data_IF_541470317387
#
_entry.id   IF_541470317387
#
_cell.length_a   1.000
_cell.length_b   1.000
_cell.length_c   1.000
_cell.angle_alpha   90.00
_cell.angle_beta   90.00
_cell.angle_gamma   90.00
#
_symmetry.space_group_name_H-M   'P 1'
#
loop_
_entity.id
_entity.type
_entity.pdbx_description
1 polymer ?
#
# COMPACT_ATOMS: atom_id res chain seq x y z
N UNK A 1 -7.29 -18.07 4.41
CA UNK A 1 -6.39 -17.24 3.37
C UNK A 1 -4.68 -17.57 3.05
N UNK A 2 -4.16 -17.71 4.02
CA UNK A 2 -2.58 -18.15 3.22
C UNK A 2 -2.56 -19.04 2.94
N UNK A 3 -3.02 -20.53 2.45
CA UNK A 3 -2.64 -21.55 1.59
C UNK A 3 -3.79 -20.60 0.40
N UNK A 4 -4.71 -20.12 0.28
CA UNK A 4 -5.61 -19.88 -0.79
C UNK A 4 -4.69 -19.05 -1.91
N UNK A 5 -3.83 -17.71 -1.12
CA UNK A 5 -2.73 -16.68 -2.01
C UNK A 5 -1.74 -17.93 -2.40
N UNK A 6 -1.35 -18.88 -1.53
CA UNK A 6 -0.09 -20.07 -1.90
C UNK A 6 -0.67 -20.54 -3.05
N UNK A 7 -2.24 -21.03 -3.17
CA UNK A 7 -2.50 -21.83 -4.74
C UNK A 7 -2.86 -21.08 -5.63
N UNK A 8 -3.01 -19.52 -5.41
CA UNK A 8 -3.52 -18.83 -7.06
C UNK A 8 -2.33 -19.02 -7.51
N UNK A 9 -2.27 -19.46 -8.93
CA UNK A 9 -0.89 -19.12 -10.08
C UNK A 9 -1.47 -17.88 -10.96
N UNK A 10 -0.32 -17.15 -11.05
CA UNK A 10 -0.22 -15.37 -11.47
C UNK A 10 -0.47 -15.98 -12.76
N UNK A 11 -1.21 -15.21 -13.84
CA UNK A 11 -0.96 -15.47 -14.98
C UNK A 11 0.19 -14.86 -16.20
N UNK A 12 0.83 -15.34 -17.06
CA UNK A 12 1.82 -14.26 -17.82
C UNK A 12 1.68 -13.48 -18.75
N UNK A 13 0.08 -13.54 -18.94
CA UNK A 13 -0.35 -12.38 -20.18
C UNK A 13 -1.40 -11.42 -19.58
N UNK A 14 -1.60 -10.39 -20.02
CA UNK A 14 -2.27 -9.63 -19.35
C UNK A 14 -4.08 -10.01 -19.55
N UNK A 15 -4.45 -10.58 -20.83
CA UNK A 15 -5.69 -10.83 -20.81
C UNK A 15 -6.16 -11.64 -19.65
N UNK A 16 -5.48 -13.02 -19.60
CA UNK A 16 -5.49 -13.98 -18.24
C UNK A 16 -5.18 -13.13 -16.90
N UNK A 17 -4.42 -11.81 -16.93
CA UNK A 17 -4.40 -11.27 -15.64
C UNK A 17 -5.44 -10.95 -15.30
N UNK A 18 -6.26 -9.58 -16.18
CA UNK A 18 -7.76 -9.43 -15.51
C UNK A 18 -8.50 -10.45 -15.53
N UNK A 19 -8.54 -11.82 -15.75
CA UNK A 19 -9.63 -12.69 -15.67
C UNK A 19 -9.06 -12.66 -14.39
N UNK A 20 -7.86 -13.16 -13.98
CA UNK A 20 -7.38 -13.43 -12.40
C UNK A 20 -7.85 -11.97 -11.07
N UNK A 21 -7.65 -10.89 -11.58
CA UNK A 21 -8.87 -10.08 -10.70
C UNK A 21 -10.05 -10.04 -10.77
N UNK A 22 -10.97 -10.12 -12.08
CA UNK A 22 -12.25 -10.25 -11.96
C UNK A 22 -12.65 -11.60 -10.91
N UNK A 23 -11.77 -12.89 -10.99
CA UNK A 23 -12.28 -14.15 -10.18
C UNK A 23 -11.16 -13.67 -8.42
N UNK A 24 -10.88 -12.73 -8.35
CA UNK A 24 -10.24 -12.47 -6.80
C UNK A 24 -11.64 -11.63 -6.19
N UNK A 25 -11.34 -12.40 -4.70
CA UNK A 25 -12.25 -12.58 -3.88
C UNK A 25 -11.69 -10.56 -3.27
N UNK A 26 -12.99 -9.95 -3.14
CA UNK A 26 -13.05 -8.61 -2.39
C UNK A 26 -12.06 -8.34 -1.41
N UNK A 27 -11.87 -9.59 -0.75
CA UNK A 27 -11.44 -9.42 0.92
C UNK A 27 -9.36 -9.70 0.42
N UNK A 28 -9.27 -10.44 -1.16
CA UNK A 28 -7.86 -10.60 -1.32
C UNK A 28 -7.51 -8.80 -2.28
N UNK A 29 -8.11 -8.41 -2.56
CA UNK A 29 -7.93 -7.37 -3.96
C UNK A 29 -6.92 -6.91 -3.49
N UNK A 30 -6.93 -6.35 -2.49
CA UNK A 30 -5.85 -5.74 -2.07
C UNK A 30 -4.12 -5.99 -1.73
N UNK A 31 -4.20 -7.52 -1.29
CA UNK A 31 -3.16 -8.61 -1.19
C UNK A 31 -2.51 -8.56 -2.62
N UNK A 32 -3.43 -9.15 -4.06
CA UNK A 32 -3.19 -9.34 -4.92
C UNK A 32 -2.48 -8.32 -5.39
N UNK A 33 -2.86 -7.01 -5.45
CA UNK A 33 -2.88 -5.64 -5.99
C UNK A 33 -1.02 -5.27 -5.54
N UNK A 34 -0.84 -5.21 -4.05
CA UNK A 34 0.21 -5.06 -3.69
C UNK A 34 1.48 -6.45 -4.49
N UNK A 35 1.16 -7.60 -4.38
CA UNK A 35 1.87 -8.69 -5.35
C UNK A 35 2.35 -8.82 -6.49
N UNK A 36 1.16 -8.15 -7.37
CA UNK A 36 1.51 -7.74 -8.65
C UNK A 36 1.77 -6.50 -9.07
N UNK A 37 1.77 -5.56 -8.38
CA UNK A 37 2.21 -4.12 -8.38
C UNK A 37 3.08 -3.69 -9.61
N UNK A 38 4.34 -4.28 -9.91
CA UNK A 38 4.62 -3.92 -11.11
C UNK A 38 4.41 -4.26 -11.91
N UNK A 39 3.22 -5.36 -12.58
CA UNK A 39 2.71 -5.47 -13.38
C UNK A 39 1.09 -4.62 -13.77
N UNK A 40 0.86 -4.04 -12.85
CA UNK A 40 -0.54 -3.01 -13.12
C UNK A 40 -0.23 -2.05 -13.45
N UNK A 41 0.61 -1.87 -14.88
CA UNK A 41 1.03 -0.64 -15.44
C UNK A 41 0.82 -0.15 -15.92
N UNK A 42 0.95 1.27 -17.00
CA UNK A 42 0.33 1.12 -18.11
C UNK A 42 -0.38 0.65 -19.08
N UNK A 43 0.72 -0.46 -19.61
CA UNK A 43 0.51 -1.47 -20.61
C UNK A 43 -0.84 -2.41 -20.39
N UNK A 44 -0.78 -2.37 -18.94
CA UNK A 44 -2.19 -3.42 -18.54
C UNK A 44 -3.60 -2.51 -18.49
N UNK A 45 -3.10 -1.16 -17.87
CA UNK A 45 -4.36 -0.54 -18.59
C UNK A 45 -4.71 0.00 -19.49
N UNK A 46 -3.95 0.38 -20.30
CA UNK A 46 -4.12 0.42 -21.95
C UNK A 46 -5.06 -0.62 -22.67
N UNK A 47 -4.82 -1.66 -22.21
CA UNK A 47 -5.26 -3.28 -22.40
C UNK A 47 -6.69 -3.07 -22.10
N UNK A 48 -6.91 -2.80 -21.00
CA UNK A 48 -8.13 -2.80 -20.04
C UNK A 48 -9.06 -1.96 -20.89
N UNK A 49 -8.69 -0.69 -21.23
CA UNK A 49 -9.12 0.54 -22.04
C UNK A 49 -9.91 -0.09 -22.91
N UNK A 50 -8.70 -0.44 -24.19
CA UNK A 50 -8.99 -0.91 -25.01
C UNK A 50 -9.90 -1.96 -25.54
N UNK A 51 -10.14 -3.24 -24.88
CA UNK A 51 -11.27 -3.85 -24.51
C UNK A 51 -12.61 -3.45 -24.15
N UNK A 52 -12.89 -2.79 -22.89
CA UNK A 52 -14.04 -1.48 -22.52
C UNK A 52 -14.36 -0.85 -23.95
N UNK A 53 -13.03 -0.31 -24.64
CA UNK A 53 -13.35 0.31 -25.79
C UNK A 53 -14.42 -0.19 -26.89
N UNK A 54 -13.75 -1.79 -27.30
CA UNK A 54 -14.17 -3.05 -28.51
C UNK A 54 -15.44 -3.47 -27.37
N UNK A 55 -16.12 -3.55 -26.48
CA UNK A 55 -17.21 -3.50 -25.92
C UNK A 55 -18.58 -2.47 -26.28
N UNK A 56 -17.77 -1.39 -25.57
CA UNK A 56 -19.28 -0.18 -25.81
C UNK A 56 -18.86 0.42 -26.75
N UNK A 57 -18.77 -0.21 -28.06
CA UNK A 57 -18.89 0.50 -29.19
C UNK A 57 -18.96 -0.72 -30.63
N UNK A 58 -19.07 -1.56 -29.70
CA UNK A 58 -19.60 -2.75 -30.64
C UNK A 58 -20.99 -2.51 -31.54
N UNK A 59 -21.57 -2.76 -32.62
CA UNK A 59 -22.19 -2.73 -33.75
C UNK A 59 -23.60 -3.26 -32.71
N UNK A 60 -23.39 -4.57 -32.70
CA UNK A 60 -24.48 -5.00 -32.12
C UNK A 60 -24.01 -5.28 -30.46
N UNK A 61 -25.10 -4.89 -29.45
CA UNK A 61 -24.71 -5.25 -28.33
C UNK A 61 -25.71 -6.85 -28.19
N UNK A 62 -24.83 -7.49 -26.92
CA UNK A 62 -25.78 -8.32 -26.40
C UNK A 62 -25.14 -7.96 -24.87
N UNK A 63 -26.77 -8.77 -23.91
CA UNK A 63 -26.57 -8.48 -22.54
C UNK A 63 -25.38 -9.01 -21.68
N UNK A 64 -24.51 -10.21 -22.36
CA UNK A 64 -22.98 -10.41 -21.87
C UNK A 64 -22.09 -9.52 -22.48
N UNK A 65 -22.33 -8.94 -23.21
CA UNK A 65 -21.39 -7.52 -23.45
C UNK A 65 -21.31 -6.20 -22.53
N UNK A 66 -22.50 -6.26 -22.42
CA UNK A 66 -22.97 -5.11 -21.53
C UNK A 66 -22.62 -5.31 -20.05
N UNK A 67 -22.99 -6.59 -19.45
CA UNK A 67 -22.68 -7.23 -18.47
C UNK A 67 -20.50 -7.25 -18.06
N UNK A 68 -20.23 -7.92 -19.58
CA UNK A 68 -18.87 -7.53 -19.03
C UNK A 68 -18.03 -6.13 -19.02
N UNK A 69 -18.75 -5.43 -19.87
CA UNK A 69 -18.40 -3.65 -19.59
C UNK A 69 -18.35 -3.51 -18.01
N UNK A 70 -19.92 -3.63 -17.55
CA UNK A 70 -19.84 -3.69 -16.12
C UNK A 70 -18.64 -3.93 -15.20
N UNK A 71 -18.36 -5.05 -15.42
CA UNK A 71 -17.34 -5.98 -14.60
C UNK A 71 -16.12 -4.93 -14.87
N UNK A 72 -15.78 -4.87 -15.82
CA UNK A 72 -14.08 -4.02 -16.14
C UNK A 72 -14.64 -3.05 -15.42
N UNK A 73 -15.29 -2.34 -15.92
CA UNK A 73 -15.21 -0.61 -15.22
C UNK A 73 -15.11 -0.84 -13.43
N UNK A 74 -15.73 -1.72 -12.98
CA UNK A 74 -15.74 -2.04 -11.58
C UNK A 74 -14.47 -2.52 -11.16
N UNK A 75 -13.76 -3.30 -12.04
CA UNK A 75 -12.48 -3.92 -12.10
C UNK A 75 -11.20 -2.82 -12.17
N UNK A 76 -11.83 -2.27 -13.04
CA UNK A 76 -10.29 -0.93 -13.52
C UNK A 76 -10.43 -0.15 -11.90
N UNK A 77 -11.97 0.72 -11.78
CA UNK A 77 -12.10 1.35 -10.86
C UNK A 77 -11.33 0.55 -9.12
N UNK A 78 -11.34 -0.26 -8.59
CA UNK A 78 -11.11 -0.91 -8.17
C UNK A 78 -9.21 -1.13 -7.80
N UNK A 79 -8.93 -1.16 -8.93
CA UNK A 79 -7.03 -1.64 -9.18
C UNK A 79 -7.28 -0.30 -9.04
N UNK A 80 -7.46 0.70 -9.71
CA UNK A 80 -7.17 2.17 -9.05
C UNK A 80 -6.91 2.76 -8.49
N UNK A 81 -7.84 2.57 -7.52
CA UNK A 81 -7.88 3.36 -5.87
C UNK A 81 -7.59 2.22 -5.04
N UNK A 82 -6.99 0.70 -5.19
CA UNK A 82 -6.15 -0.18 -4.58
C UNK A 82 -4.72 0.13 -5.13
N UNK A 83 -4.22 0.66 -6.05
CA UNK A 83 -2.91 1.10 -6.54
C UNK A 83 -2.59 2.50 -6.00
N UNK A 84 -3.43 3.29 -5.24
CA UNK A 84 -3.28 4.75 -5.43
C UNK A 84 -2.95 4.66 -4.02
N UNK A 85 -3.81 3.47 -3.12
CA UNK A 85 -3.53 3.36 -1.47
C UNK A 85 -2.26 2.82 -1.23
N UNK A 86 -1.77 1.85 -1.97
CA UNK A 86 -0.50 0.95 -1.69
C UNK A 86 0.65 1.76 -1.85
N UNK A 87 0.44 2.39 -3.11
CA UNK A 87 1.82 3.38 -3.49
C UNK A 87 2.02 4.35 -2.65
N UNK A 88 0.95 5.22 -1.75
CA UNK A 88 0.52 6.09 -0.83
C UNK A 88 1.16 5.68 0.88
N UNK A 89 0.73 4.41 0.93
CA UNK A 89 1.00 3.34 1.72
C UNK A 89 2.96 3.24 1.77
N UNK A 90 2.90 3.05 0.90
CA UNK A 90 4.88 2.25 0.32
C UNK A 90 5.35 3.82 0.76
N UNK A 91 4.99 4.72 0.18
CA UNK A 91 5.39 6.50 0.17
C UNK A 91 5.73 6.47 1.86
N UNK A 92 4.85 6.68 2.14
CA UNK A 92 4.25 6.77 3.47
C UNK A 92 5.43 6.08 4.38
N UNK A 93 5.74 4.58 4.05
CA UNK A 93 6.47 3.75 5.11
C UNK A 93 8.02 4.07 4.96
N UNK A 94 8.61 4.66 4.16
CA UNK A 94 9.92 4.55 3.13
C UNK A 94 9.96 6.06 3.78
N UNK A 95 8.99 7.34 3.46
CA UNK A 95 9.62 8.39 4.76
C UNK A 95 9.42 8.28 6.09
N UNK A 96 8.41 7.37 6.93
CA UNK A 96 8.48 7.31 8.31
C UNK A 96 10.07 6.41 8.29
N UNK A 97 10.45 5.67 7.91
CA UNK A 97 11.87 5.10 7.83
C UNK A 97 12.91 6.33 8.31
N UNK A 98 12.73 6.84 7.00
CA UNK A 98 13.57 7.82 6.91
C UNK A 98 13.64 8.90 7.73
N UNK A 99 12.84 9.22 8.68
CA UNK A 99 12.44 9.77 9.58
C UNK A 99 13.01 9.37 10.92
N UNK A 100 12.57 8.07 10.94
CA UNK A 100 13.27 6.87 12.25
C UNK A 100 14.68 7.35 12.36
N UNK A 101 15.16 7.18 11.51
CA UNK A 101 16.71 7.48 11.04
C UNK A 101 17.29 8.45 11.19
N UNK A 102 16.49 9.65 11.23
CA UNK A 102 17.10 11.33 10.99
C UNK A 102 16.98 11.11 13.19
N UNK A 103 16.32 11.24 13.45
CA UNK A 103 16.04 10.58 15.19
C UNK A 103 17.03 10.26 15.56
N UNK A 104 17.29 8.92 14.97
CA UNK A 104 17.92 8.18 16.30
C UNK A 104 19.53 8.65 15.67
N UNK A 105 19.63 9.06 14.92
CA UNK A 105 21.22 9.51 14.60
C UNK A 105 21.30 11.07 14.84
N UNK A 106 20.00 12.17 15.38
CA UNK A 106 20.33 13.10 15.94
C UNK A 106 21.00 13.66 17.09
N UNK A 107 21.55 14.40 17.42
CA UNK A 107 22.61 15.09 18.58
C UNK A 107 21.40 15.98 19.40
N UNK A 108 20.17 16.51 18.34
CA UNK A 108 19.06 17.15 19.12
C UNK A 108 17.94 16.84 18.24
N UNK A 109 17.22 15.78 19.16
CA UNK A 109 16.42 15.03 19.15
C UNK A 109 15.02 15.70 19.17
N UNK A 110 15.15 17.13 20.15
CA UNK A 110 13.78 17.99 20.11
C UNK A 110 13.86 18.88 19.18
N UNK A 111 14.67 19.51 18.63
CA UNK A 111 14.91 20.43 17.15
C UNK A 111 14.55 19.49 16.59
N UNK A 112 14.71 18.39 16.08
CA UNK A 112 14.96 17.39 14.60
C UNK A 112 13.21 16.92 14.83
N UNK A 113 12.60 16.86 16.18
CA UNK A 113 11.35 17.00 16.45
C UNK A 113 9.81 17.79 15.73
N UNK A 114 10.78 18.68 16.03
CA UNK A 114 10.15 20.55 16.05
C UNK A 114 10.11 20.27 14.24
N UNK A 115 11.55 19.73 13.71
CA UNK A 115 11.76 20.35 12.07
C UNK A 115 10.40 18.95 11.27
N UNK A 116 10.00 18.48 12.31
CA UNK A 116 9.44 17.35 11.46
C UNK A 116 8.09 17.70 11.67
N UNK A 117 7.56 18.46 12.31
CA UNK A 117 5.90 18.42 13.03
C UNK A 117 5.79 19.84 11.96
N UNK A 118 6.51 20.69 11.55
CA UNK A 118 6.72 21.80 10.99
C UNK A 118 6.60 21.41 8.98
N UNK A 119 6.96 20.41 8.76
CA UNK A 119 7.12 19.81 7.58
C UNK A 119 5.95 18.72 7.52
N UNK A 120 5.41 18.19 8.26
CA UNK A 120 4.19 17.47 9.28
C UNK A 120 4.71 16.05 8.56
N UNK A 121 5.75 15.94 8.97
CA UNK A 121 6.40 14.62 8.69
C UNK A 121 6.45 13.67 9.93
N UNK A 122 6.09 13.89 11.07
CA UNK A 122 5.20 13.66 12.62
C UNK A 122 3.76 13.14 12.18
N UNK A 123 3.77 11.41 11.52
CA UNK A 123 2.44 10.86 11.62
C UNK A 123 2.45 9.60 12.51
N UNK A 124 1.13 8.85 11.86
CA UNK A 124 0.99 7.73 12.31
C UNK A 124 1.86 6.41 11.86
N UNK A 125 1.88 6.79 10.76
CA UNK A 125 2.94 5.37 10.70
C UNK A 125 4.34 5.76 10.97
N UNK A 126 5.01 6.63 10.92
CA UNK A 126 6.64 6.68 12.10
C UNK A 126 5.70 6.13 13.62
N UNK A 127 4.64 6.78 14.41
CA UNK A 127 5.21 6.23 15.76
C UNK A 127 4.44 4.47 15.12
N UNK A 128 3.75 3.92 14.31
CA UNK A 128 3.81 2.33 14.51
C UNK A 128 4.49 1.73 14.25
N UNK A 129 6.20 2.45 12.95
CA UNK A 129 7.32 1.96 12.75
C UNK A 129 8.07 1.80 15.00
N UNK A 130 7.91 3.06 15.09
CA UNK A 130 8.79 3.10 16.40
C UNK A 130 8.31 2.23 17.50
N UNK A 131 7.31 1.84 17.60
CA UNK A 131 6.35 0.96 18.64
C UNK A 131 7.01 -0.29 17.77
N UNK A 132 6.54 -0.87 16.61
CA UNK A 132 7.48 -2.15 16.08
C UNK A 132 8.83 -2.39 16.55
N UNK A 133 9.78 -1.38 16.22
CA UNK A 133 11.16 -1.40 17.01
C UNK A 133 11.26 -1.23 18.13
N UNK A 134 10.77 -1.10 19.05
CA UNK A 134 10.54 -0.80 20.40
C UNK A 134 10.30 -2.17 20.70
N UNK A 135 9.39 -2.68 20.42
CA UNK A 135 9.01 -4.15 20.53
C UNK A 135 10.15 -5.07 20.30
N UNK A 136 10.32 -5.27 19.33
CA UNK A 136 11.58 -5.52 18.44
C UNK A 136 12.95 -5.48 18.98
N UNK A 137 13.24 -4.35 19.73
CA UNK A 137 14.33 -4.45 20.83
C UNK A 137 14.12 -5.50 21.93
N UNK A 138 13.14 -5.02 22.63
CA UNK A 138 12.52 -6.12 23.73
C UNK A 138 13.01 -7.27 23.57
N UNK A 139 12.12 -8.05 22.36
CA UNK A 139 12.59 -9.69 22.23
C UNK A 139 13.53 -9.81 22.23
N UNK A 140 14.73 -8.87 21.30
CA UNK A 140 16.14 -9.12 20.90
C UNK A 140 17.12 -8.50 22.60
N UNK A 141 16.55 -8.55 23.27
CA UNK A 141 17.23 -8.10 25.00
C UNK A 141 17.79 -6.81 24.40
N UNK A 142 17.42 -5.90 23.83
CA UNK A 142 18.09 -4.79 23.50
C UNK A 142 17.68 -3.13 24.63
N UNK A 143 17.53 -3.57 25.60
CA UNK A 143 16.81 -2.89 26.79
C UNK A 143 17.43 -1.53 26.98
N UNK A 144 18.67 -1.12 26.34
CA UNK A 144 18.81 0.45 26.24
C UNK A 144 18.48 0.70 25.22
N UNK A 145 18.32 0.35 23.53
CA UNK A 145 18.11 0.84 22.90
C UNK A 145 16.25 0.97 22.56
N UNK A 146 15.68 0.14 23.32
CA UNK A 146 14.31 0.17 23.70
C UNK A 146 13.84 1.25 24.60
N UNK A 147 14.78 1.46 25.72
CA UNK A 147 14.63 2.55 26.55
C UNK A 147 14.54 4.20 25.89
N UNK A 148 15.45 3.84 24.84
CA UNK A 148 16.12 5.17 24.45
C UNK A 148 14.97 5.57 23.10
N UNK A 149 14.46 4.30 22.59
CA UNK A 149 13.24 5.07 21.56
C UNK A 149 11.91 5.02 22.35
N UNK A 150 11.97 4.92 23.87
CA UNK A 150 10.44 4.95 24.26
C UNK A 150 10.59 6.33 24.53
N UNK A 151 12.15 6.79 25.07
CA UNK A 151 12.15 8.50 25.30
C UNK A 151 11.54 9.30 24.06
N UNK A 152 11.87 8.63 23.22
CA UNK A 152 12.10 9.73 21.73
C UNK A 152 10.00 9.42 21.66
N UNK A 153 9.56 8.01 21.49
CA UNK A 153 7.84 8.13 21.63
C UNK A 153 7.58 9.07 22.79
N UNK A 154 7.61 9.12 23.51
CA UNK A 154 7.07 10.16 24.45
C UNK A 154 7.22 11.00 24.01
N UNK A 155 8.09 11.86 23.39
CA UNK A 155 8.13 13.57 23.45
C UNK A 155 7.50 13.12 21.88
N UNK A 156 7.84 12.78 20.88
CA UNK A 156 6.55 12.21 19.52
C UNK A 156 4.89 12.47 19.94
N UNK A 157 4.90 12.11 20.63
CA UNK A 157 3.66 11.83 21.35
C UNK A 157 2.80 13.34 21.89
N UNK A 158 3.90 14.23 22.27
CA UNK A 158 3.26 15.63 22.44
C UNK A 158 2.97 16.45 21.58
N UNK A 159 3.07 15.73 20.65
CA UNK A 159 3.04 16.44 18.95
C UNK A 159 2.03 16.15 18.06
N UNK A 160 1.58 14.73 18.29
CA UNK A 160 0.62 14.24 17.57
C UNK A 160 -0.26 14.09 18.35
N UNK A 161 -1.30 15.17 18.01
CA UNK A 161 -3.16 15.38 18.54
C UNK A 161 -3.86 13.95 17.95
N UNK A 162 -4.56 13.64 18.83
CA UNK A 162 -5.45 12.59 18.34
C UNK A 162 -6.74 13.08 17.48
#
# INVERSE_FOLDING_TARGET
MRALRESRVIPDTIEKLVEYFLDTEAQEIEFEIARLRPRLNEEFFSHLKLELGKLRFAVSKTQDMEDRVIELEALQKALQEGIEAYDRMQSELVSARKNLMKLFTSDDVKATLLDLVEQNELNRSLLTLLDENIANAYQGNQIQAAEYMEKIRGAMLKYITV
#
